data_IF_574072563428
#
_entry.id   IF_574072563428
#
_cell.length_a   1.000
_cell.length_b   1.000
_cell.length_c   1.000
_cell.angle_alpha   90.00
_cell.angle_beta   90.00
_cell.angle_gamma   90.00
#
_symmetry.space_group_name_H-M   'P 1'
#
loop_
_entity.id
_entity.type
_entity.pdbx_description
1 polymer ?
#
# COMPACT_ATOMS: atom_id res chain seq x y z
N UNK A 1 -13.46 3.58 -6.81
CA UNK A 1 -14.13 2.83 -8.00
C UNK A 1 -15.68 2.14 -6.79
N UNK A 2 -16.65 1.88 -7.15
CA UNK A 2 -17.43 1.83 -6.41
C UNK A 2 -18.29 0.03 -6.73
N UNK A 3 -17.70 -0.61 -5.87
CA UNK A 3 -17.81 -2.61 -5.99
C UNK A 3 -18.99 -3.15 -6.19
N UNK A 4 -20.04 -2.28 -6.11
CA UNK A 4 -21.51 -2.29 -6.71
C UNK A 4 -21.94 -3.17 -8.12
N UNK A 5 -21.35 -3.34 -8.51
CA UNK A 5 -21.39 -3.97 -10.06
C UNK A 5 -20.56 -4.67 -10.51
N UNK A 6 -20.55 -6.15 -9.66
CA UNK A 6 -19.76 -6.97 -9.94
C UNK A 6 -20.96 -8.19 -9.73
N UNK A 7 -21.08 -9.07 -11.05
CA UNK A 7 -21.83 -10.12 -10.98
C UNK A 7 -21.30 -11.18 -9.62
N UNK A 8 -22.09 -11.51 -9.11
CA UNK A 8 -21.97 -12.91 -8.21
C UNK A 8 -21.44 -14.28 -9.10
N UNK A 9 -20.12 -14.36 -9.29
CA UNK A 9 -19.49 -14.92 -9.84
C UNK A 9 -17.97 -15.39 -8.94
N UNK A 10 -18.09 -16.38 -7.89
CA UNK A 10 -16.84 -16.82 -8.01
C UNK A 10 -15.06 -16.19 -7.47
N UNK A 11 -15.21 -15.26 -6.89
CA UNK A 11 -13.10 -15.12 -7.14
C UNK A 11 -12.98 -15.35 -5.60
N UNK A 12 -12.05 -16.10 -5.32
CA UNK A 12 -11.10 -16.27 -4.32
C UNK A 12 -9.75 -14.93 -4.59
N UNK A 13 -9.33 -14.40 -3.41
CA UNK A 13 -8.63 -13.63 -2.77
C UNK A 13 -7.18 -14.17 -3.37
N UNK A 14 -6.63 -14.40 -4.50
CA UNK A 14 -5.38 -15.07 -4.95
C UNK A 14 -4.28 -14.33 -4.49
N UNK A 15 -2.85 -14.30 -4.27
CA UNK A 15 -2.42 -14.02 -3.98
C UNK A 15 -1.87 -13.26 -5.22
N UNK A 16 -1.79 -13.58 -6.43
CA UNK A 16 -1.73 -12.60 -7.99
C UNK A 16 -2.38 -11.30 -6.85
N UNK A 17 -3.85 -11.60 -6.99
CA UNK A 17 -4.75 -10.25 -7.02
C UNK A 17 -3.90 -9.21 -5.93
N UNK A 18 -3.86 -9.84 -5.19
CA UNK A 18 -3.05 -8.89 -3.85
C UNK A 18 -1.33 -8.68 -4.04
N UNK A 19 -0.50 -9.08 -5.01
CA UNK A 19 0.55 -8.69 -5.27
C UNK A 19 0.29 -7.63 -6.37
N UNK A 20 -0.52 -7.83 -7.73
CA UNK A 20 -1.35 -6.60 -8.22
C UNK A 20 -1.45 -5.49 -7.87
N UNK A 21 -2.26 -5.18 -6.72
CA UNK A 21 -2.58 -4.23 -6.26
C UNK A 21 -1.64 -3.63 -5.20
N UNK A 22 -1.08 -4.05 -4.66
CA UNK A 22 0.30 -3.76 -4.20
C UNK A 22 1.37 -3.40 -5.12
N UNK A 23 2.01 -3.87 -6.32
CA UNK A 23 2.62 -3.14 -7.34
C UNK A 23 2.06 -1.84 -7.98
N UNK A 24 0.79 -1.53 -7.66
CA UNK A 24 -0.23 -0.48 -8.56
C UNK A 24 0.19 0.52 -7.15
N UNK A 25 0.07 -0.02 -6.12
CA UNK A 25 -0.21 1.36 -5.54
C UNK A 25 1.54 1.80 -4.85
N UNK A 26 2.17 0.81 -4.40
CA UNK A 26 3.66 1.11 -4.41
C UNK A 26 4.68 2.25 -5.43
N UNK A 27 4.61 1.27 -6.35
CA UNK A 27 4.93 2.00 -7.97
C UNK A 27 4.10 3.49 -8.25
N UNK A 28 2.60 3.60 -8.01
CA UNK A 28 2.34 4.84 -8.15
C UNK A 28 3.04 6.05 -6.73
N UNK A 29 3.27 5.41 -5.42
CA UNK A 29 4.25 6.31 -4.39
C UNK A 29 5.23 6.45 -4.69
N UNK A 30 6.07 5.79 -5.43
CA UNK A 30 7.16 5.57 -5.52
C UNK A 30 7.72 7.01 -6.75
N UNK A 31 6.48 6.86 -7.95
CA UNK A 31 6.92 7.32 -8.74
C UNK A 31 6.60 9.08 -8.36
N UNK A 32 5.53 8.73 -7.25
CA UNK A 32 5.28 10.29 -7.23
C UNK A 32 6.63 11.32 -6.35
N UNK A 33 7.47 10.20 -5.35
CA UNK A 33 8.87 11.08 -4.76
C UNK A 33 9.91 10.44 -5.84
N UNK A 34 9.48 10.35 -7.03
CA UNK A 34 10.64 9.87 -8.11
C UNK A 34 11.40 10.90 -8.13
N UNK A 35 10.76 11.98 -8.69
CA UNK A 35 11.63 13.08 -9.07
C UNK A 35 12.37 13.96 -7.80
N UNK A 36 11.94 13.98 -6.48
CA UNK A 36 12.97 14.17 -5.54
C UNK A 36 13.79 13.66 -5.09
N UNK A 37 13.31 11.68 -4.88
CA UNK A 37 14.81 10.96 -4.53
C UNK A 37 15.83 11.02 -5.81
N UNK A 38 15.58 10.91 -6.79
CA UNK A 38 16.56 10.89 -7.79
C UNK A 38 17.75 12.24 -7.79
N UNK A 39 17.40 12.99 -7.54
CA UNK A 39 18.32 14.27 -7.59
C UNK A 39 18.44 14.44 -6.12
N UNK A 40 18.13 13.86 -5.03
CA UNK A 40 18.56 13.55 -3.64
C UNK A 40 20.09 13.43 -3.56
N UNK A 41 20.96 14.40 -2.58
CA UNK A 41 22.61 14.44 -2.62
C UNK A 41 22.92 13.06 -1.50
N UNK A 42 21.61 12.96 -0.32
CA UNK A 42 21.65 11.65 0.69
C UNK A 42 21.27 10.54 0.42
N UNK A 43 21.05 10.34 -1.05
CA UNK A 43 21.11 8.78 -1.35
C UNK A 43 21.73 8.82 -2.35
N UNK A 44 22.68 7.16 -2.42
CA UNK A 44 23.59 6.88 -2.88
C UNK A 44 23.36 6.21 -4.12
N UNK A 45 24.08 5.85 -5.23
CA UNK A 45 23.31 5.15 -6.48
C UNK A 45 22.59 4.46 -6.30
N UNK A 46 23.38 3.05 -5.34
CA UNK A 46 22.20 1.85 -4.86
C UNK A 46 20.57 2.39 -4.79
N UNK A 47 20.82 3.12 -3.64
CA UNK A 47 19.12 3.35 -3.55
C UNK A 47 18.23 4.02 -4.36
N UNK A 48 18.65 4.85 -5.15
CA UNK A 48 18.55 5.14 -6.65
C UNK A 48 17.91 4.22 -7.62
N UNK A 49 18.94 3.02 -7.80
CA UNK A 49 18.47 2.10 -8.15
C UNK A 49 17.44 1.11 -8.04
N UNK A 50 17.46 1.24 -6.49
CA UNK A 50 16.61 0.55 -5.68
C UNK A 50 15.09 1.78 -6.28
N UNK A 51 14.95 2.56 -5.77
CA UNK A 51 13.56 3.57 -6.52
C UNK A 51 13.52 3.05 -8.02
N UNK A 52 14.08 2.98 -8.77
CA UNK A 52 13.90 2.65 -10.00
C UNK A 52 12.78 1.52 -10.41
N UNK A 53 13.51 0.74 -9.71
CA UNK A 53 12.95 -1.10 -9.32
C UNK A 53 11.87 -0.48 -9.13
N UNK A 54 11.27 -0.17 -7.84
CA UNK A 54 9.87 0.25 -7.22
C UNK A 54 8.93 1.16 -8.43
N UNK A 55 9.56 1.55 -9.45
CA UNK A 55 8.46 2.24 -10.54
C UNK A 55 7.91 1.74 -11.42
N UNK A 56 9.12 0.71 -11.61
CA UNK A 56 8.57 -0.55 -13.14
C UNK A 56 8.28 -1.84 -11.89
N UNK A 57 6.79 -1.69 -12.46
CA UNK A 57 5.75 -3.00 -11.86
C UNK A 57 6.03 -4.19 -12.11
N UNK A 58 7.01 -4.47 -13.99
CA UNK A 58 7.18 -5.43 -14.06
C UNK A 58 8.43 -6.01 -13.86
N UNK A 59 9.44 -5.16 -12.37
CA UNK A 59 10.35 -6.07 -12.12
C UNK A 59 9.98 -6.82 -10.57
N UNK A 60 11.15 -7.81 -11.07
CA UNK A 60 10.76 -8.91 -9.89
C UNK A 60 11.74 -8.51 -8.76
N UNK A 61 10.73 -8.02 -7.58
CA UNK A 61 11.61 -7.30 -6.14
C UNK A 61 10.55 -7.97 -5.11
N UNK A 62 11.40 -7.38 -3.92
CA UNK A 62 10.27 -8.48 -2.84
C UNK A 62 9.34 -6.78 -2.98
N UNK A 63 8.26 -7.24 -3.42
CA UNK A 63 6.58 -6.48 -3.28
C UNK A 63 6.31 -6.67 -1.74
N UNK A 64 6.56 -7.67 -1.08
CA UNK A 64 6.20 -7.40 0.02
C UNK A 64 7.09 -6.45 1.29
N UNK A 65 8.11 -6.19 1.05
CA UNK A 65 9.10 -5.22 1.61
C UNK A 65 9.17 -3.87 0.69
N UNK A 66 8.39 -3.67 -0.27
CA UNK A 66 8.48 -3.06 -0.73
C UNK A 66 7.98 -1.50 -0.54
N UNK A 67 6.91 -1.25 0.56
CA UNK A 67 6.58 -0.06 1.31
C UNK A 67 7.84 0.41 2.23
N UNK A 68 8.38 -0.62 2.72
CA UNK A 68 9.49 -0.35 3.82
C UNK A 68 10.54 0.02 3.18
N UNK A 69 10.86 -0.30 1.69
CA UNK A 69 12.05 0.20 1.17
C UNK A 69 11.39 1.98 0.57
N UNK A 70 10.10 2.29 0.52
CA UNK A 70 10.39 3.42 0.10
C UNK A 70 9.99 4.36 1.00
N UNK A 71 9.44 3.66 2.33
CA UNK A 71 9.63 4.54 3.61
C UNK A 71 11.27 4.98 4.27
N UNK A 72 12.08 4.04 3.74
CA UNK A 72 13.56 4.42 4.03
C UNK A 72 13.76 5.37 3.08
N UNK A 73 13.77 5.22 1.65
CA UNK A 73 14.14 6.32 0.63
C UNK A 73 13.58 7.66 1.40
N UNK A 74 12.39 7.63 0.95
CA UNK A 74 11.97 9.09 1.42
C UNK A 74 12.45 9.79 3.28
N UNK A 75 12.48 8.78 3.84
CA UNK A 75 13.33 8.96 5.43
C UNK A 75 14.61 9.39 5.40
N UNK A 76 15.14 8.80 4.73
CA UNK A 76 16.99 9.36 4.21
C UNK A 76 16.89 10.51 3.58
N UNK A 77 15.88 10.76 2.67
CA UNK A 77 16.37 12.30 1.37
C UNK A 77 15.74 13.43 2.20
N UNK A 78 14.87 13.25 3.60
CA UNK A 78 14.38 14.02 4.25
C UNK A 78 15.06 14.18 5.58
N UNK A 79 15.94 13.75 6.34
CA UNK A 79 16.11 13.41 7.36
C UNK A 79 15.24 13.33 8.21
N UNK A 80 14.40 12.52 8.12
CA UNK A 80 13.28 12.90 9.27
C UNK A 80 12.33 11.44 8.75
N UNK A 81 11.32 10.78 9.82
CA UNK A 81 10.60 9.87 10.03
C UNK A 81 9.55 9.88 9.28
N UNK A 82 9.12 8.62 8.36
CA UNK A 82 8.01 8.81 7.76
C UNK A 82 6.74 9.15 8.49
N UNK A 83 5.59 9.84 8.13
CA UNK A 83 3.87 9.20 8.66
C UNK A 83 3.36 8.80 7.17
N UNK A 84 2.87 7.63 7.49
CA UNK A 84 2.66 6.40 6.39
C UNK A 84 1.00 6.87 6.94
N UNK A 85 -0.46 7.84 5.94
CA UNK A 85 -1.20 7.85 6.16
C UNK A 85 -1.70 6.85 4.73
N UNK A 86 -3.09 5.53 5.03
CA UNK A 86 -3.46 4.93 4.62
C UNK A 86 -5.05 5.38 4.74
N UNK A 87 -5.64 5.69 3.64
CA UNK A 87 -7.04 6.15 4.00
C UNK A 87 -7.74 4.65 2.97
N UNK A 88 -9.15 4.77 3.03
CA UNK A 88 -10.43 3.67 3.03
C UNK A 88 -9.98 2.07 3.25
N UNK A 89 -9.11 2.27 4.71
CA UNK A 89 -8.49 0.46 4.87
C UNK A 89 -10.02 -0.30 5.18
N UNK A 90 -10.76 0.01 5.56
CA UNK A 90 -12.07 -0.26 5.90
C UNK A 90 -12.77 -0.79 4.91
N UNK A 91 -13.06 0.17 3.67
CA UNK A 91 -13.59 -0.36 2.59
C UNK A 91 -13.39 -1.49 2.01
N UNK A 92 -12.03 -1.58 2.07
CA UNK A 92 -11.56 -3.07 1.68
C UNK A 92 -11.59 -3.96 2.47
N UNK A 93 -11.65 -4.51 3.81
CA UNK A 93 -11.81 -5.03 4.17
C UNK A 93 -12.67 -5.61 4.91
N UNK A 94 -13.90 -4.70 4.90
CA UNK A 94 -15.35 -5.14 4.94
C UNK A 94 -16.04 -5.39 3.84
N UNK A 95 -15.51 -5.89 3.03
CA UNK A 95 -15.93 -6.25 1.23
C UNK A 95 -15.45 -7.43 0.93
N UNK A 96 -14.77 -8.29 1.90
CA UNK A 96 -14.04 -9.21 2.05
C UNK A 96 -14.48 -10.67 2.87
N UNK A 97 -14.90 -11.60 2.26
CA UNK A 97 -15.15 -12.65 2.86
C UNK A 97 -13.81 -13.45 3.18
N UNK A 98 -13.50 -13.42 4.93
CA UNK A 98 -12.52 -14.34 5.06
C UNK A 98 -12.48 -15.59 4.37
N UNK A 99 -13.35 -16.30 4.52
CA UNK A 99 -13.47 -18.05 3.57
C UNK A 99 -12.91 -17.70 2.62
N UNK A 100 -13.14 -16.89 1.71
CA UNK A 100 -12.56 -16.71 0.28
C UNK A 100 -10.82 -15.99 -0.12
N UNK A 101 -10.45 -16.03 1.05
CA UNK A 101 -8.65 -15.64 1.34
C UNK A 101 -7.64 -17.08 0.96
N UNK A 102 -7.18 -16.85 0.29
CA UNK A 102 -5.89 -18.10 0.09
C UNK A 102 -5.03 -17.44 1.42
N UNK A 103 -4.62 -18.33 1.72
CA UNK A 103 -3.42 -18.42 3.16
C UNK A 103 -2.34 -17.75 2.53
N UNK A 104 -1.64 -17.66 1.20
CA UNK A 104 -0.50 -17.28 0.86
C UNK A 104 -1.25 -15.45 0.64
N UNK A 105 -2.35 -15.53 0.04
CA UNK A 105 -2.48 -14.02 0.02
C UNK A 105 -2.44 -13.52 1.40
N UNK A 106 -3.38 -14.08 2.34
CA UNK A 106 -3.27 -13.45 3.68
C UNK A 106 -1.97 -13.23 4.40
N UNK A 107 -0.73 -14.34 3.89
CA UNK A 107 0.02 -14.64 4.75
C UNK A 107 0.88 -13.06 3.91
N UNK A 108 1.03 -12.87 2.98
CA UNK A 108 1.66 -11.73 2.34
C UNK A 108 1.37 -10.78 2.63
N UNK A 109 0.08 -10.41 2.97
CA UNK A 109 -0.84 -8.97 3.45
C UNK A 109 -0.29 -9.06 4.95
N UNK A 110 -0.27 -9.89 5.62
CA UNK A 110 0.22 -9.52 6.90
C UNK A 110 1.68 -9.16 7.08
N UNK A 111 2.15 -9.38 6.51
CA UNK A 111 3.97 -9.32 6.04
C UNK A 111 4.26 -8.16 6.05
N UNK A 112 3.78 -7.73 4.82
CA UNK A 112 3.51 -6.60 4.29
C UNK A 112 3.11 -5.25 5.19
N UNK A 113 2.08 -5.41 6.31
CA UNK A 113 1.82 -4.00 6.61
C UNK A 113 3.01 -4.67 8.05
N UNK A 114 3.52 -6.05 8.31
CA UNK A 114 4.50 -5.99 9.75
C UNK A 114 5.62 -5.22 9.45
N UNK A 115 5.88 -5.28 8.25
CA UNK A 115 7.25 -5.16 7.63
C UNK A 115 6.93 -3.19 7.77
N UNK A 116 5.76 -2.75 7.10
CA UNK A 116 5.91 -1.50 6.74
C UNK A 116 5.21 -0.70 7.88
N UNK A 117 4.72 -0.80 9.29
CA UNK A 117 4.12 -0.55 10.27
C UNK A 117 4.48 -1.12 11.39
N UNK A 118 4.94 -2.39 11.93
CA UNK A 118 5.30 -2.61 13.25
C UNK A 118 7.01 -2.62 12.86
N UNK A 119 8.13 -3.51 12.11
CA UNK A 119 9.47 -3.29 12.01
C UNK A 119 9.83 -2.45 11.52
N UNK A 120 9.20 -1.35 11.36
CA UNK A 120 10.06 0.09 10.27
C UNK A 120 10.79 0.73 11.39
N UNK A 121 11.51 1.10 11.53
CA UNK A 121 12.74 1.76 12.27
C UNK A 121 11.95 3.45 11.46
N UNK A 122 12.35 3.48 9.66
CA UNK A 122 12.19 5.22 9.33
C UNK A 122 10.52 5.66 9.38
N UNK A 123 9.47 5.09 10.09
CA UNK A 123 8.40 5.47 10.32
C UNK A 123 7.92 5.82 11.62
N UNK A 124 7.74 7.38 11.89
CA UNK A 124 7.13 7.92 12.59
C UNK A 124 5.86 7.44 13.22
N UNK A 125 4.47 7.25 12.40
CA UNK A 125 3.58 6.62 12.64
C UNK A 125 2.61 5.60 11.49
N UNK A 126 2.08 4.95 11.40
CA UNK A 126 1.33 4.35 10.67
C UNK A 126 -0.06 4.94 10.76
N UNK A 127 -1.12 5.84 10.56
CA UNK A 127 -2.52 6.05 10.45
C UNK A 127 -3.38 5.13 9.35
N UNK A 128 -3.98 4.21 9.62
CA UNK A 128 -4.51 3.83 8.99
C UNK A 128 -6.03 4.10 9.00
N UNK A 129 -6.76 5.35 7.99
CA UNK A 129 -8.63 5.95 7.91
C UNK A 129 -9.11 4.89 7.16
N UNK A 130 -9.99 5.11 7.88
CA UNK A 130 -11.43 4.92 7.15
C UNK A 130 -12.88 5.41 7.25
N UNK A 131 -13.76 5.88 6.09
CA UNK A 131 -15.08 6.38 6.03
C UNK A 131 -15.43 5.36 6.03
N UNK A 132 -16.36 4.66 7.07
CA UNK A 132 -17.63 4.12 6.83
C UNK A 132 -18.63 5.48 6.60
N UNK A 133 -18.79 4.90 5.57
CA UNK A 133 -20.24 6.14 4.90
C UNK A 133 -21.66 5.69 5.40
N UNK A 134 -21.30 6.58 6.94
CA UNK A 134 -23.03 5.99 6.78
C UNK A 134 -23.81 7.15 6.33
N UNK A 135 -24.57 6.46 5.22
CA UNK A 135 -25.65 6.76 5.00
C UNK A 135 -26.91 7.72 5.42
N UNK A 136 -27.12 8.96 5.82
CA UNK A 136 -28.04 9.57 6.82
C UNK A 136 -29.01 9.62 5.85
N UNK A 137 -29.75 8.16 5.37
CA UNK A 137 -31.14 8.35 4.32
C UNK A 137 -32.01 8.34 5.75
N UNK A 138 -32.46 9.14 6.81
CA UNK A 138 -33.83 9.87 7.23
C UNK A 138 -33.85 11.36 7.73
N UNK A 139 -33.50 12.54 7.52
CA UNK A 139 -33.61 13.21 8.38
C UNK A 139 -34.06 14.64 7.12
N UNK A 140 -34.07 14.61 5.97
CA UNK A 140 -34.68 15.55 5.14
C UNK A 140 -35.74 14.92 3.83
N UNK A 141 -36.89 14.54 4.83
CA UNK A 141 -37.98 15.14 4.06
C UNK A 141 -38.76 16.79 4.65
N UNK A 142 -38.06 17.61 3.89
CA UNK A 142 -38.76 18.79 3.53
C UNK A 142 -40.05 18.73 2.32
#
# INVERSE_FOLDING_TARGET
>A
ISCREADASDKTITLDLVMKVVKKAVSAAASAFEPALMTSKELTSKQKKQLELLTDKSNDIDWESSLLLLTKLVSVHFSQKVVLLVDEYDGMMNSIDPSRVNEDALSFVQNFWMDTCKDNEYLHACILVGVTRYVISGVFNG
#
